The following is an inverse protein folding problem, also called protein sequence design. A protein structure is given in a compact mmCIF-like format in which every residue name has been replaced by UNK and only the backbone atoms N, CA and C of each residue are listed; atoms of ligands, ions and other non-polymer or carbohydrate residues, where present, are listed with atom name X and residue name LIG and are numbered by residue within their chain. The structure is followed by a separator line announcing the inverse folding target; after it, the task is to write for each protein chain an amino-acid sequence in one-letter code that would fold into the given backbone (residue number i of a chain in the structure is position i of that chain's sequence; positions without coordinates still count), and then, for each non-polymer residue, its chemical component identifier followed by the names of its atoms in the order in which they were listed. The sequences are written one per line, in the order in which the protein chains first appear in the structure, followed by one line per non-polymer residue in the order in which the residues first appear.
data_IF_349352812250
#
_entry.id   IF_349352812250
#
_cell.length_a   1.000
_cell.length_b   1.000
_cell.length_c   1.000
_cell.angle_alpha   90.00
_cell.angle_beta   90.00
_cell.angle_gamma   90.00
#
_symmetry.space_group_name_H-M   'P 1'
#
loop_
_entity.id
_entity.type
_entity.pdbx_description
1 polymer ?
#
# COMPACT_ATOMS: atom_id res chain seq x y z
N UNK A 1 20.27 -5.05 23.49
CA UNK A 1 21.02 -5.69 22.01
C UNK A 1 20.43 -4.81 21.01
N UNK A 2 21.64 -4.53 20.32
CA UNK A 2 21.43 -3.84 19.72
C UNK A 2 20.91 -4.13 18.16
N UNK A 3 19.81 -4.67 17.88
CA UNK A 3 19.62 -4.77 16.42
C UNK A 3 20.30 -3.95 15.11
N UNK A 4 21.14 -3.78 14.70
CA UNK A 4 21.18 -3.14 13.14
C UNK A 4 20.12 -3.39 12.01
N UNK A 5 19.30 -2.78 11.60
CA UNK A 5 18.19 -2.21 10.72
C UNK A 5 19.06 -2.40 9.75
N UNK A 6 19.34 -3.72 9.01
CA UNK A 6 19.84 -3.72 7.65
C UNK A 6 18.78 -2.65 6.23
N UNK A 7 19.66 -1.42 5.87
CA UNK A 7 19.15 -0.71 5.05
C UNK A 7 18.76 -1.51 3.67
N UNK A 8 17.31 -1.57 4.03
CA UNK A 8 16.61 -2.71 2.36
C UNK A 8 17.16 -1.88 1.20
N UNK A 9 18.35 -2.27 0.94
CA UNK A 9 19.10 -1.85 -0.42
C UNK A 9 18.17 -2.46 -1.59
N UNK A 10 17.30 -1.48 -1.83
CA UNK A 10 16.29 -1.25 -2.70
C UNK A 10 17.02 -1.64 -4.02
N UNK A 11 17.29 -3.01 -4.44
CA UNK A 11 17.90 -3.88 -6.03
C UNK A 11 17.08 -2.98 -6.92
N UNK A 12 17.76 -1.77 -7.35
CA UNK A 12 17.29 -1.32 -8.81
C UNK A 12 18.18 -2.16 -9.53
N UNK A 13 17.33 -3.78 -10.12
CA UNK A 13 17.69 -4.19 -11.32
C UNK A 13 17.54 -3.28 -12.55
N UNK A 14 18.82 -3.35 -13.26
CA UNK A 14 18.36 -2.74 -14.87
C UNK A 14 17.60 -3.72 -15.24
N UNK A 15 16.10 -3.64 -15.41
CA UNK A 15 15.46 -4.58 -16.65
C UNK A 15 16.25 -4.25 -17.61
N UNK A 16 17.04 -4.47 -18.40
CA UNK A 16 17.63 -4.20 -19.96
C UNK A 16 15.95 -4.16 -20.74
N UNK A 17 15.76 -3.33 -21.09
CA UNK A 17 14.60 -3.19 -22.11
C UNK A 17 15.27 -3.28 -23.59
N UNK A 18 14.81 -4.92 -23.84
CA UNK A 18 14.70 -5.13 -25.37
C UNK A 18 14.15 -4.72 -25.62
N UNK A 19 14.56 -2.77 -26.16
CA UNK A 19 13.91 -2.09 -26.93
C UNK A 19 13.53 -3.15 -28.63
N UNK A 20 12.15 -3.39 -28.59
CA UNK A 20 11.82 -4.26 -30.28
C UNK A 20 11.35 -3.32 -30.82
N UNK A 21 12.07 -2.64 -31.97
CA UNK A 21 11.84 -1.13 -33.12
C UNK A 21 10.45 -2.01 -33.26
N UNK A 22 9.91 -0.72 -33.11
CA UNK A 22 8.67 0.06 -34.10
C UNK A 22 7.52 -0.86 -34.70
N UNK A 23 6.79 -1.78 -33.67
CA UNK A 23 5.30 -1.37 -34.56
C UNK A 23 4.65 -0.39 -33.20
N UNK A 24 3.37 -0.21 -33.42
CA UNK A 24 2.38 0.30 -33.31
C UNK A 24 1.89 -0.90 -32.09
N UNK A 25 2.06 -0.58 -30.76
CA UNK A 25 1.64 -1.58 -29.87
C UNK A 25 -0.28 -2.40 -29.67
N UNK A 26 -0.35 -3.62 -30.36
CA UNK A 26 -1.10 -3.63 -29.72
C UNK A 26 -1.69 -3.32 -28.32
N UNK A 27 -2.86 -3.41 -28.04
CA UNK A 27 -3.90 -3.32 -26.87
C UNK A 27 -3.37 -3.78 -25.50
N UNK A 28 -2.67 -5.25 -25.48
CA UNK A 28 -1.95 -5.84 -24.46
C UNK A 28 -0.39 -5.49 -24.65
N UNK A 29 0.29 -5.70 -23.30
CA UNK A 29 1.38 -5.50 -22.84
C UNK A 29 1.64 -5.42 -21.62
N UNK A 30 3.08 -5.85 -20.96
CA UNK A 30 3.51 -5.86 -19.91
C UNK A 30 4.01 -4.55 -19.21
N UNK A 31 3.78 -4.05 -17.71
CA UNK A 31 4.20 -2.66 -17.34
C UNK A 31 4.47 -3.27 -16.11
N UNK A 32 5.77 -2.40 -15.54
CA UNK A 32 6.29 -2.34 -14.05
C UNK A 32 6.25 -0.88 -13.71
N UNK A 33 5.61 -1.03 -12.33
CA UNK A 33 5.40 0.81 -12.11
C UNK A 33 6.01 0.64 -10.22
N UNK A 34 6.73 1.55 -10.18
CA UNK A 34 7.28 2.32 -8.66
C UNK A 34 6.26 3.26 -8.38
N UNK A 35 6.14 3.43 -7.22
CA UNK A 35 4.90 4.33 -6.71
C UNK A 35 6.11 5.06 -5.31
N UNK A 36 5.73 6.18 -4.91
CA UNK A 36 5.91 7.09 -3.85
C UNK A 36 4.61 8.04 -3.19
N UNK A 37 4.35 7.66 -2.01
CA UNK A 37 3.17 8.28 -1.77
C UNK A 37 3.34 8.90 -0.43
N UNK A 38 2.28 9.53 0.21
CA UNK A 38 1.93 9.93 1.80
C UNK A 38 0.08 9.29 1.80
N UNK A 39 0.15 8.70 3.30
CA UNK A 39 -1.49 8.64 3.46
C UNK A 39 -1.31 8.48 4.76
N UNK A 40 -2.58 8.06 5.46
CA UNK A 40 -3.23 8.29 6.71
C UNK A 40 -4.18 6.80 7.18
N UNK A 41 -3.93 6.25 7.91
CA UNK A 41 -4.30 4.89 8.63
C UNK A 41 -5.53 5.49 9.42
N UNK A 42 -6.93 4.82 9.50
CA UNK A 42 -7.61 5.24 9.77
C UNK A 42 -7.60 5.14 11.46
N UNK A 43 -8.11 6.44 12.47
CA UNK A 43 -8.15 6.17 13.95
C UNK A 43 -9.00 5.09 14.07
N UNK A 44 -8.39 3.81 15.13
CA UNK A 44 -9.21 2.90 15.43
C UNK A 44 -9.32 2.46 16.36
N UNK A 45 -10.62 2.07 16.78
CA UNK A 45 -10.92 1.32 18.53
C UNK A 45 -10.86 0.13 18.31
N UNK A 46 -9.61 -0.14 19.59
CA UNK A 46 -9.24 -1.71 19.80
C UNK A 46 -10.18 -1.81 20.91
N UNK A 47 -10.53 -2.94 21.03
CA UNK A 47 -11.60 -3.82 22.15
C UNK A 47 -11.10 -4.57 23.09
N UNK A 48 -9.99 -4.56 23.89
CA UNK A 48 -9.66 -5.15 24.74
C UNK A 48 -10.31 -5.63 25.96
N UNK A 49 -11.21 -6.36 25.83
CA UNK A 49 -12.26 -7.39 26.74
C UNK A 49 -13.00 -6.21 27.67
N UNK A 50 -13.34 -5.12 26.59
CA UNK A 50 -14.71 -4.37 27.08
C UNK A 50 -14.44 -3.17 28.03
N UNK A 51 -12.81 -2.74 27.21
CA UNK A 51 -12.06 -1.24 27.43
C UNK A 51 -11.84 -0.84 26.07
N UNK A 52 -12.74 0.19 25.76
CA UNK A 52 -12.48 0.73 24.35
C UNK A 52 -11.08 1.85 24.70
N UNK A 53 -9.93 1.09 24.10
CA UNK A 53 -8.92 1.84 23.26
C UNK A 53 -9.35 2.66 22.16
N UNK A 54 -8.87 4.38 22.21
CA UNK A 54 -8.85 4.69 20.65
C UNK A 54 -7.14 4.69 20.10
N UNK A 55 -6.83 4.58 19.02
CA UNK A 55 -5.88 4.97 18.51
C UNK A 55 -5.42 6.18 17.59
N UNK A 56 -4.82 7.14 17.51
CA UNK A 56 -4.67 8.13 16.80
C UNK A 56 -3.41 7.85 16.03
N UNK A 57 -3.43 8.23 14.69
CA UNK A 57 -2.19 8.05 14.13
C UNK A 57 -2.06 8.94 13.11
N UNK A 58 -0.80 9.51 12.67
CA UNK A 58 -0.17 10.49 11.84
C UNK A 58 -0.37 9.90 10.49
N UNK A 59 -0.39 10.93 9.55
CA UNK A 59 0.18 10.66 8.10
C UNK A 59 1.31 10.26 7.85
N UNK A 60 1.65 9.23 7.11
CA UNK A 60 2.97 9.01 6.78
C UNK A 60 3.23 8.11 5.34
N UNK A 61 4.68 7.77 5.08
CA UNK A 61 4.72 7.51 3.91
C UNK A 61 4.28 6.22 3.14
N UNK A 62 4.08 6.51 2.22
CA UNK A 62 4.16 5.32 1.22
C UNK A 62 5.10 4.78 0.55
N UNK A 63 5.54 3.69 -0.36
CA UNK A 63 6.57 3.19 -1.48
C UNK A 63 6.04 1.56 -1.86
N UNK A 64 6.10 1.33 -3.26
CA UNK A 64 5.27 0.34 -3.60
C UNK A 64 6.40 0.39 -4.94
N UNK A 65 5.85 -1.18 -5.49
CA UNK A 65 5.88 -1.73 -6.85
C UNK A 65 4.90 -2.61 -7.10
N UNK A 66 4.55 -2.76 -8.80
CA UNK A 66 3.72 -3.23 -9.40
C UNK A 66 4.19 -3.87 -10.25
N UNK A 67 3.81 -5.15 -10.80
CA UNK A 67 4.00 -5.82 -12.21
C UNK A 67 2.59 -5.85 -12.66
N UNK A 68 1.99 -5.52 -13.72
CA UNK A 68 0.85 -5.33 -14.56
C UNK A 68 0.99 -6.12 -16.02
N UNK A 69 -0.34 -6.34 -16.22
CA UNK A 69 -0.48 -6.60 -17.62
C UNK A 69 -1.91 -6.34 -18.03
N UNK A 70 -1.86 -5.77 -19.07
CA UNK A 70 -3.01 -4.43 -20.57
C UNK A 70 -2.80 -6.02 -20.82
N UNK A 71 -4.69 -6.35 -20.60
CA UNK A 71 -5.31 -7.85 -21.78
C UNK A 71 -5.90 -7.01 -22.58
N UNK A 72 -6.50 -5.41 -22.70
CA UNK A 72 -7.05 -5.09 -23.89
C UNK A 72 -6.40 -3.55 -23.92
N UNK A 73 -6.98 -2.21 -24.16
CA UNK A 73 -6.92 -0.97 -24.08
C UNK A 73 -7.81 -0.38 -22.73
N UNK A 74 -8.70 -1.07 -22.13
CA UNK A 74 -9.93 -0.66 -21.37
C UNK A 74 -9.64 -1.64 -19.73
N UNK A 75 -8.92 -3.15 -19.80
CA UNK A 75 -8.78 -3.92 -18.80
C UNK A 75 -7.26 -4.41 -18.62
N UNK A 76 -6.43 -4.39 -17.67
CA UNK A 76 -5.48 -4.71 -16.88
C UNK A 76 -5.84 -5.84 -15.56
N UNK A 77 -4.14 -6.33 -15.20
CA UNK A 77 -4.47 -7.06 -14.09
C UNK A 77 -3.48 -6.57 -13.53
N UNK A 78 -3.52 -6.08 -12.17
CA UNK A 78 -1.47 -6.02 -11.86
C UNK A 78 -1.53 -7.02 -10.24
N UNK A 79 -0.45 -7.35 -10.00
CA UNK A 79 0.09 -7.65 -8.55
C UNK A 79 0.84 -6.35 -8.67
N UNK A 80 0.61 -6.07 -6.73
CA UNK A 80 0.95 -4.87 -6.50
C UNK A 80 1.35 -5.19 -4.82
N UNK A 81 2.83 -4.26 -4.50
CA UNK A 81 3.62 -4.49 -3.16
C UNK A 81 3.91 -3.27 -2.75
N UNK A 82 3.02 -2.80 -1.52
CA UNK A 82 3.00 -1.29 -0.60
C UNK A 82 3.57 -1.95 0.63
N UNK A 83 4.42 -1.04 0.80
CA UNK A 83 5.44 -0.66 2.50
C UNK A 83 4.32 0.93 2.56
N UNK A 84 4.05 1.08 4.03
CA UNK A 84 3.27 1.82 4.46
C UNK A 84 3.83 2.01 5.75
N UNK A 85 4.42 3.33 6.41
CA UNK A 85 4.96 3.59 7.45
C UNK A 85 3.85 4.41 7.78
N UNK A 86 3.69 5.20 9.53
CA UNK A 86 3.73 6.17 9.99
C UNK A 86 3.78 6.31 11.78
N UNK A 87 3.77 7.71 12.32
CA UNK A 87 3.98 7.83 13.54
C UNK A 87 2.38 7.59 14.37
N UNK A 88 2.19 6.36 15.47
CA UNK A 88 1.39 6.72 16.01
C UNK A 88 1.37 7.46 17.44
N UNK A 89 0.16 8.66 17.24
CA UNK A 89 0.41 9.98 18.34
C UNK A 89 0.08 9.29 19.86
N UNK A 90 -1.14 8.81 19.71
CA UNK A 90 -1.42 8.27 20.91
C UNK A 90 -2.17 6.99 20.89
N UNK A 91 -2.17 6.06 22.15
CA UNK A 91 -2.94 5.36 22.28
C UNK A 91 -3.51 5.47 23.62
N UNK A 92 -4.86 5.16 24.33
CA UNK A 92 -5.31 5.05 25.28
C UNK A 92 -6.48 4.89 25.67
N UNK A 93 -6.49 4.04 26.96
CA UNK A 93 -7.79 3.58 27.64
C UNK A 93 -8.41 4.41 28.65
N UNK A 94 -9.79 4.83 28.65
CA UNK A 94 -10.26 5.14 29.87
C UNK A 94 -9.86 6.60 30.49
N UNK A 95 -9.10 7.78 29.59
CA UNK A 95 -8.68 8.79 29.60
C UNK A 95 -7.20 9.06 29.78
N UNK A 96 -6.38 7.71 29.84
CA UNK A 96 -4.53 8.29 29.76
C UNK A 96 -4.24 8.05 28.72
N UNK A 97 -3.60 8.92 28.32
CA UNK A 97 -2.88 8.94 27.31
C UNK A 97 -1.79 8.33 27.35
N UNK A 98 -1.32 7.19 26.87
CA UNK A 98 0.12 6.69 27.53
C UNK A 98 1.51 6.31 26.42
N UNK A 99 1.21 6.09 25.12
CA UNK A 99 1.85 5.58 24.49
C UNK A 99 1.94 6.51 22.81
N UNK A 100 3.28 6.71 22.45
CA UNK A 100 3.72 7.21 20.96
C UNK A 100 4.17 6.19 20.75
N UNK A 101 3.94 5.41 19.00
CA UNK A 101 4.88 4.78 18.42
C UNK A 101 5.51 4.90 17.07
N UNK A 102 5.85 4.19 16.33
CA UNK A 102 5.88 3.89 14.92
C UNK A 102 5.19 2.43 14.46
N UNK A 103 4.40 2.70 13.01
CA UNK A 103 3.52 1.86 12.76
C UNK A 103 4.19 1.22 11.28
N UNK A 104 4.71 0.05 11.04
CA UNK A 104 4.59 -0.02 9.71
C UNK A 104 3.94 -1.27 8.85
N UNK A 105 3.55 -1.38 7.60
CA UNK A 105 2.70 -2.20 7.13
C UNK A 105 3.22 -2.54 5.87
N UNK A 106 3.08 -4.04 5.24
CA UNK A 106 3.52 -4.67 4.23
C UNK A 106 2.33 -4.94 3.50
N UNK A 107 1.30 -4.66 2.63
CA UNK A 107 0.20 -5.29 1.41
C UNK A 107 0.86 -5.81 -0.15
N UNK A 108 0.18 -7.02 0.21
CA UNK A 108 0.15 -7.69 -1.45
C UNK A 108 -1.19 -7.73 -1.77
N UNK A 109 -1.26 -7.10 -3.32
CA UNK A 109 -2.66 -7.08 -3.83
C UNK A 109 -2.67 -7.53 -5.24
N UNK A 110 -3.91 -8.33 -5.60
CA UNK A 110 -3.96 -8.52 -7.16
C UNK A 110 -4.52 -7.62 -7.54
N UNK A 111 -4.81 -6.66 -8.26
CA UNK A 111 -5.89 -5.69 -8.57
C UNK A 111 -6.37 -5.84 -10.03
N UNK A 112 -7.69 -5.40 -10.38
CA UNK A 112 -8.21 -5.49 -11.99
C UNK A 112 -8.24 -3.87 -11.72
N UNK A 113 -7.90 -3.48 -13.57
CA UNK A 113 -7.94 -1.78 -13.27
C UNK A 113 -8.77 -1.85 -14.66
N UNK A 114 -9.52 -1.21 -14.37
CA UNK A 114 -10.33 -0.31 -15.70
C UNK A 114 -10.00 0.72 -16.35
N UNK A 115 -9.32 1.01 -17.11
CA UNK A 115 -9.08 1.81 -17.83
C UNK A 115 -10.45 2.97 -18.32
N UNK A 116 -10.72 4.36 -18.37
CA UNK A 116 -11.45 4.95 -19.63
C UNK A 116 -10.57 5.26 -20.70
N UNK A 117 -10.93 5.15 -22.01
CA UNK A 117 -10.75 5.21 -23.19
C UNK A 117 -11.06 6.92 -23.30
N UNK A 118 -10.05 7.56 -23.80
CA UNK A 118 -9.50 8.85 -24.20
C UNK A 118 -9.25 9.45 -25.29
N UNK A 119 -9.36 10.70 -26.33
CA UNK A 119 -8.51 10.83 -26.99
C UNK A 119 -7.53 11.72 -27.04
N UNK A 120 -7.09 11.79 -25.47
CA UNK A 120 -6.14 12.35 -25.30
C UNK A 120 -4.79 11.80 -24.47
N UNK A 121 -3.47 11.95 -23.77
CA UNK A 121 -2.29 11.94 -23.57
C UNK A 121 -2.80 11.28 -22.01
N UNK A 122 -4.04 11.67 -21.26
CA UNK A 122 -4.68 11.18 -19.95
C UNK A 122 -5.33 10.60 -20.18
N UNK A 123 -5.38 9.68 -18.86
CA UNK A 123 -5.60 8.14 -18.83
C UNK A 123 -6.63 7.53 -17.40
N UNK A 124 -7.49 8.24 -17.45
CA UNK A 124 -8.26 7.96 -15.65
C UNK A 124 -8.68 6.65 -15.84
N UNK A 125 -8.24 5.75 -14.84
CA UNK A 125 -8.72 4.90 -14.58
C UNK A 125 -9.40 4.30 -12.90
N UNK A 126 -9.70 3.10 -12.86
CA UNK A 126 -10.50 2.53 -11.38
C UNK A 126 -9.93 1.21 -11.35
N UNK A 127 -9.85 0.91 -9.74
CA UNK A 127 -9.17 -0.21 -9.80
C UNK A 127 -10.17 -0.97 -8.44
N UNK A 128 -9.93 -2.39 -8.48
CA UNK A 128 -10.22 -2.85 -7.12
C UNK A 128 -9.17 -4.71 -7.20
N UNK A 129 -9.12 -4.77 -5.76
CA UNK A 129 -8.14 -5.67 -5.52
C UNK A 129 -8.66 -6.69 -4.47
N UNK A 130 -7.90 -7.69 -4.48
CA UNK A 130 -7.84 -8.85 -2.92
C UNK A 130 -6.13 -8.91 -2.41
N UNK A 131 -5.93 -9.25 -1.56
CA UNK A 131 -4.41 -9.63 -1.03
C UNK A 131 -4.58 -10.03 0.19
N UNK A 132 -2.70 -9.86 1.13
CA UNK A 132 -2.99 -10.08 2.46
C UNK A 132 -1.92 -8.54 3.37
N UNK A 133 -2.23 -8.14 4.32
CA UNK A 133 -1.19 -7.93 4.81
C UNK A 133 -0.28 -9.19 5.18
N UNK A 134 0.78 -8.45 5.06
CA UNK A 134 1.77 -9.41 5.04
C UNK A 134 2.35 -8.98 6.58
N UNK A 135 2.90 -8.03 6.73
CA UNK A 135 3.27 -7.70 8.36
C UNK A 135 2.61 -6.19 8.26
N UNK A 136 2.34 -5.94 9.76
CA UNK A 136 2.18 -5.20 10.12
C UNK A 136 2.84 -5.21 11.74
N UNK A 137 3.51 -4.14 12.15
CA UNK A 137 4.76 -3.77 12.99
C UNK A 137 4.21 -2.76 13.66
N UNK A 138 3.66 -2.68 15.09
CA UNK A 138 3.57 -1.45 15.87
C UNK A 138 4.70 -1.53 16.93
N UNK A 139 5.62 -0.38 16.96
CA UNK A 139 6.56 -0.53 18.13
C UNK A 139 6.01 0.55 19.01
N UNK A 140 5.69 0.24 20.03
CA UNK A 140 4.61 1.29 21.41
C UNK A 140 6.09 1.59 22.64
N UNK A 141 6.07 2.79 22.68
CA UNK A 141 7.02 3.52 23.55
C UNK A 141 6.45 4.08 24.86
N UNK A 142 6.61 4.35 26.23
CA UNK A 142 7.62 3.89 26.71
C UNK A 142 8.04 2.30 26.77
N UNK A 143 6.79 1.37 26.73
CA UNK A 143 6.83 -0.09 27.01
C UNK A 143 7.33 -0.65 26.56
N UNK A 144 7.49 -1.02 25.28
CA UNK A 144 8.87 -1.61 24.52
C UNK A 144 8.05 -2.90 24.20
N UNK A 145 6.67 -3.02 23.60
CA UNK A 145 5.84 -3.79 23.29
C UNK A 145 5.62 -3.92 21.71
N UNK A 146 6.37 -5.15 21.13
CA UNK A 146 5.73 -5.16 19.75
C UNK A 146 4.80 -6.16 19.92
N UNK A 147 3.92 -5.55 19.10
CA UNK A 147 2.37 -6.19 18.69
C UNK A 147 2.85 -6.34 16.91
N UNK A 148 2.47 -7.47 16.72
CA UNK A 148 2.39 -8.09 15.19
C UNK A 148 1.26 -8.99 14.71
N UNK A 149 0.93 -8.53 13.14
CA UNK A 149 0.19 -9.50 12.72
C UNK A 149 0.99 -10.18 11.56
N UNK A 150 0.51 -11.19 10.70
CA UNK A 150 0.47 -11.15 9.75
C UNK A 150 -0.57 -13.09 8.46
N UNK A 151 -0.81 -11.94 7.67
CA UNK A 151 -1.99 -12.47 7.13
C UNK A 151 -2.80 -12.23 6.82
N UNK A 152 -3.68 -11.34 7.49
CA UNK A 152 -5.19 -10.51 7.30
C UNK A 152 -5.07 -10.41 5.87
N UNK A 153 -6.68 -10.70 5.54
CA UNK A 153 -7.45 -10.92 4.17
C UNK A 153 -7.48 -9.16 3.97
N UNK A 154 -7.08 -8.92 2.95
CA UNK A 154 -7.10 -7.36 2.44
C UNK A 154 -7.78 -7.14 1.55
N UNK A 155 -8.68 -6.00 1.21
CA UNK A 155 -9.15 -5.48 -0.50
C UNK A 155 -8.65 -4.06 -0.06
N UNK A 156 -8.46 -3.72 -0.93
CA UNK A 156 -8.33 -2.70 -2.21
C UNK A 156 -9.15 -2.02 -3.09
N UNK A 157 -9.19 -0.65 -2.94
CA UNK A 157 -9.89 0.36 -4.36
C UNK A 157 -8.91 1.45 -4.61
N UNK A 158 -9.10 1.67 -5.71
CA UNK A 158 -7.90 2.54 -6.59
C UNK A 158 -8.48 3.45 -7.31
N UNK A 159 -7.99 4.54 -7.30
CA UNK A 159 -8.89 5.92 -8.71
C UNK A 159 -7.93 6.67 -9.00
N UNK A 160 -7.42 6.52 -10.30
CA UNK A 160 -6.39 7.50 -10.56
C UNK A 160 -6.70 8.44 -12.08
N UNK A 161 -4.94 8.97 -12.34
CA UNK A 161 -4.86 9.18 -14.15
C UNK A 161 -3.73 9.26 -13.94
N UNK A 162 -3.28 8.74 -15.21
CA UNK A 162 -2.15 8.27 -16.14
C UNK A 162 -2.00 9.51 -16.91
N UNK A 163 -0.54 10.13 -17.16
CA UNK A 163 -0.61 10.87 -18.56
C UNK A 163 0.61 10.35 -19.09
N UNK A 164 0.42 9.63 -20.26
CA UNK A 164 0.98 9.11 -21.30
C UNK A 164 2.24 9.96 -21.77
N UNK A 165 3.22 9.93 -21.38
CA UNK A 165 4.65 11.00 -21.58
C UNK A 165 5.45 10.32 -22.70
N UNK A 166 5.09 8.82 -23.19
CA UNK A 166 5.74 8.62 -24.00
C UNK A 166 5.29 7.12 -24.66
N UNK A 167 5.29 6.43 -25.83
CA UNK A 167 5.14 5.22 -25.74
C UNK A 167 5.53 4.02 -24.50
N UNK A 168 6.48 4.33 -23.78
CA UNK A 168 6.97 3.56 -23.08
C UNK A 168 6.98 4.13 -21.76
N UNK A 169 6.30 5.26 -21.11
CA UNK A 169 6.57 5.95 -20.06
C UNK A 169 5.13 6.87 -19.76
N UNK A 170 4.42 6.42 -18.58
CA UNK A 170 3.52 6.69 -18.28
C UNK A 170 3.67 6.99 -16.26
N UNK A 171 3.36 8.77 -16.63
CA UNK A 171 3.80 9.10 -15.09
C UNK A 171 1.98 8.98 -14.25
N UNK A 172 1.59 8.40 -13.03
CA UNK A 172 0.28 8.23 -12.33
C UNK A 172 0.32 8.76 -11.29
N UNK A 173 -1.39 9.12 -10.92
CA UNK A 173 -1.64 10.15 -10.25
C UNK A 173 -2.53 9.62 -9.68
N UNK A 174 -2.72 8.48 -7.89
CA UNK A 174 -3.33 7.43 -7.71
C UNK A 174 -3.77 7.96 -6.30
N UNK A 175 -5.22 8.05 -5.88
CA UNK A 175 -5.79 7.52 -4.72
C UNK A 175 -5.95 6.31 -4.44
N UNK A 176 -5.32 5.59 -3.02
CA UNK A 176 -6.01 4.09 -2.79
C UNK A 176 -6.54 4.04 -1.25
N UNK A 177 -7.48 3.58 -1.33
CA UNK A 177 -8.10 2.74 -0.06
C UNK A 177 -7.83 1.40 0.08
N UNK A 178 -7.14 0.95 1.31
CA UNK A 178 -6.75 -0.70 1.54
C UNK A 178 -8.01 -0.48 3.04
N UNK A 179 -8.15 -1.88 3.09
CA UNK A 179 -9.15 -2.17 4.34
C UNK A 179 -8.60 -3.75 4.21
N UNK A 180 -8.25 -3.95 5.68
CA UNK A 180 -8.37 -5.35 6.21
C UNK A 180 -9.19 -5.71 7.45
N UNK A 181 -9.82 -6.81 7.20
CA UNK A 181 -10.85 -7.28 8.47
C UNK A 181 -10.20 -8.79 9.25
N UNK A 182 -10.62 -8.23 10.24
CA UNK A 182 -9.93 -9.85 11.32
C UNK A 182 -8.06 -9.55 11.36
N UNK A 183 -7.41 -8.38 11.78
CA UNK A 183 -6.38 -8.55 12.16
C UNK A 183 -6.36 -8.99 13.67
N UNK A 184 -5.46 -10.25 13.46
CA UNK A 184 -5.38 -10.56 15.10
C UNK A 184 -3.96 -9.97 15.36
N UNK A 185 -4.02 -8.97 16.11
CA UNK A 185 -2.89 -8.13 16.67
C UNK A 185 -2.54 -9.05 18.11
N UNK A 186 -1.15 -9.74 18.11
CA UNK A 186 -0.73 -10.65 19.26
C UNK A 186 0.63 -10.13 19.69
N UNK A 187 0.15 -10.01 20.65
CA UNK A 187 1.50 -9.57 21.98
C UNK A 187 1.28 -9.90 23.24
N UNK A 188 1.87 -10.38 24.08
CA UNK A 188 2.32 -10.64 25.77
C UNK A 188 1.39 -11.36 26.08
N UNK A 189 0.77 -12.32 25.40
CA UNK A 189 -0.19 -13.42 25.80
C UNK A 189 -1.54 -13.01 25.60
N UNK A 190 -2.30 -11.79 24.85
CA UNK A 190 -3.19 -11.28 24.39
C UNK A 190 -3.10 -11.04 23.33
N UNK A 191 -4.54 -11.44 22.44
CA UNK A 191 -4.58 -11.42 21.14
C UNK A 191 -5.87 -10.13 20.74
N UNK A 192 -5.87 -9.41 20.24
CA UNK A 192 -7.30 -7.90 20.03
C UNK A 192 -7.42 -8.26 18.40
N UNK A 193 -8.74 -8.13 18.22
CA UNK A 193 -9.03 -8.17 16.88
C UNK A 193 -9.22 -6.48 16.77
N UNK A 194 -8.91 -5.86 15.21
CA UNK A 194 -8.88 -4.42 14.89
C UNK A 194 -8.67 -4.51 13.39
N UNK A 195 -9.73 -3.24 13.13
CA UNK A 195 -10.19 -3.19 11.68
C UNK A 195 -8.86 -2.28 11.20
N UNK A 196 -8.63 -2.48 9.98
CA UNK A 196 -7.26 -1.81 9.66
C UNK A 196 -7.90 -1.25 8.15
N UNK A 197 -8.04 0.21 8.03
CA UNK A 197 -8.08 1.26 7.10
C UNK A 197 -7.11 1.96 7.04
N UNK A 198 -6.58 2.13 5.51
CA UNK A 198 -5.57 3.06 5.26
C UNK A 198 -5.84 3.69 3.56
N UNK A 199 -6.10 5.58 3.85
CA UNK A 199 -6.19 6.18 2.56
C UNK A 199 -5.01 6.76 2.37
N UNK A 200 -4.55 6.92 1.50
CA UNK A 200 -3.43 7.75 0.82
C UNK A 200 -3.60 8.19 -0.81
N UNK A 201 -2.46 8.89 -1.59
CA UNK A 201 -2.18 8.86 -2.30
C UNK A 201 -1.22 8.53 -2.55
N UNK A 202 -0.50 8.54 -4.15
CA UNK A 202 0.60 8.06 -4.51
C UNK A 202 0.86 8.80 -5.94
N UNK A 203 1.86 9.19 -6.41
CA UNK A 203 2.37 9.27 -8.06
C UNK A 203 3.84 7.94 -7.95
N UNK A 204 3.49 7.44 -9.01
CA UNK A 204 4.21 6.66 -9.90
C UNK A 204 4.50 6.54 -11.12
N UNK A 205 5.27 5.91 -11.68
CA UNK A 205 6.20 5.72 -12.41
C UNK A 205 5.78 4.52 -13.18
N UNK A 206 5.39 4.40 -15.00
CA UNK A 206 4.99 3.06 -15.07
C UNK A 206 5.68 2.76 -16.51
N UNK A 207 6.22 1.43 -16.59
CA UNK A 207 7.29 1.63 -18.05
C UNK A 207 6.30 0.25 -18.55
N UNK A 208 5.66 0.38 -19.72
CA UNK A 208 5.26 -0.08 -20.63
C UNK A 208 6.35 -0.80 -21.62
N UNK A 209 5.44 -1.96 -21.72
CA UNK A 209 6.57 -2.83 -22.13
C UNK A 209 6.44 -4.00 -23.73
#
# INVERSE_FOLDING_TARGET
MQRKLLPLALLILPLAACASSGEPRGSSGFSARANVGYGKTSDGSFDPSGSSASGEYSPGMMSGAAIGYDINERWGVEADWTYRSGDIDSIGTGGSVANSGDYASVAVTGNVIHSFATDSPWRPYIGAGLGFLQEIDADLKPSGAEVSDRGALAYQFLAGVGYRASDSIEITLEGRYLGAEDVELTGEGQSFEAEYEHVGVMLGFRWLF
#
